data_IF_461200883175
#
_entry.id   IF_461200883175
#
_cell.length_a   1.000
_cell.length_b   1.000
_cell.length_c   1.000
_cell.angle_alpha   90.00
_cell.angle_beta   90.00
_cell.angle_gamma   90.00
#
_symmetry.space_group_name_H-M   'P 1'
#
loop_
_entity.id
_entity.type
_entity.pdbx_description
1 polymer ?
#
# COMPACT_ATOMS: atom_id res chain seq x y z
N UNK A 1 4.96 6.44 -4.17
CA UNK A 1 6.51 6.21 -5.34
C UNK A 1 6.12 5.21 -6.38
N UNK A 2 6.70 4.91 -7.70
CA UNK A 2 6.13 4.25 -8.26
C UNK A 2 7.33 2.42 -7.83
N UNK A 3 6.11 1.63 -8.11
CA UNK A 3 6.14 0.18 -7.92
C UNK A 3 5.67 -0.65 -9.05
N UNK A 4 6.46 -0.72 -10.27
CA UNK A 4 5.59 -2.04 -10.92
C UNK A 4 5.69 -2.90 -10.34
N UNK A 5 5.03 -4.13 -10.53
CA UNK A 5 4.56 -5.53 -10.12
C UNK A 5 4.45 -6.44 -11.62
N UNK A 6 6.13 -6.76 -12.15
CA UNK A 6 5.86 -8.11 -13.08
C UNK A 6 5.38 -9.06 -12.36
N UNK A 7 3.99 -10.03 -13.06
CA UNK A 7 3.92 -11.22 -12.03
C UNK A 7 4.76 -12.42 -12.75
N UNK A 8 5.77 -12.08 -13.65
CA UNK A 8 6.63 -13.09 -13.95
C UNK A 8 7.81 -13.01 -12.93
N UNK A 9 8.21 -11.87 -12.22
CA UNK A 9 8.79 -12.00 -11.03
C UNK A 9 8.35 -12.70 -9.85
N UNK A 10 7.40 -13.06 -9.62
CA UNK A 10 6.96 -13.49 -8.52
C UNK A 10 6.01 -15.00 -8.72
N UNK A 11 6.72 -15.30 -10.05
CA UNK A 11 6.17 -16.55 -10.85
C UNK A 11 4.63 -16.85 -10.49
N UNK A 12 3.83 -15.67 -11.53
CA UNK A 12 2.31 -15.48 -11.30
C UNK A 12 1.99 -15.99 -12.61
N UNK A 13 2.75 -15.73 -13.11
CA UNK A 13 2.57 -15.83 -14.89
C UNK A 13 2.26 -17.13 -15.67
N UNK A 14 2.62 -17.93 -14.98
CA UNK A 14 1.28 -19.66 -15.12
C UNK A 14 0.05 -19.75 -14.99
N UNK A 15 -0.41 -18.63 -14.00
CA UNK A 15 -2.20 -18.19 -13.73
C UNK A 15 -2.68 -17.27 -13.97
N UNK A 16 -1.96 -16.39 -13.97
CA UNK A 16 -2.77 -14.83 -14.40
C UNK A 16 -2.13 -14.96 -16.03
N UNK A 17 -3.24 -14.66 -16.92
CA UNK A 17 -3.34 -14.32 -17.99
C UNK A 17 -3.87 -12.62 -18.61
N UNK A 18 -3.84 -11.85 -17.65
CA UNK A 18 -3.79 -10.72 -17.91
C UNK A 18 -3.93 -9.85 -16.52
N UNK A 19 -3.64 -8.56 -16.20
CA UNK A 19 -2.89 -8.08 -17.16
C UNK A 19 -0.88 -9.12 -16.93
N UNK A 20 -0.04 -8.67 -17.73
CA UNK A 20 1.29 -9.25 -17.37
C UNK A 20 2.01 -8.64 -16.28
N UNK A 21 1.57 -7.42 -15.59
CA UNK A 21 1.96 -6.60 -14.56
C UNK A 21 1.05 -5.42 -14.35
N UNK A 22 1.55 -5.02 -13.33
CA UNK A 22 0.84 -3.48 -13.02
C UNK A 22 1.57 -2.53 -12.47
N UNK A 23 0.99 -1.21 -11.84
CA UNK A 23 1.45 -0.37 -11.38
C UNK A 23 0.55 -0.35 -9.84
N UNK A 24 1.47 -1.08 -8.63
CA UNK A 24 1.19 -1.17 -7.83
C UNK A 24 1.54 0.28 -6.66
N UNK A 25 2.53 1.06 -6.90
CA UNK A 25 2.75 1.94 -6.21
C UNK A 25 3.38 1.67 -4.52
N UNK A 26 4.16 2.36 -4.08
CA UNK A 26 3.77 2.24 -2.27
C UNK A 26 4.46 2.94 -1.94
N UNK A 27 4.00 3.46 -0.38
CA UNK A 27 4.61 4.53 0.45
C UNK A 27 5.96 4.38 1.25
N UNK A 28 6.32 5.55 0.54
CA UNK A 28 7.61 5.23 1.62
C UNK A 28 8.36 7.28 1.98
N UNK A 29 8.53 7.29 3.28
CA UNK A 29 8.88 8.85 3.47
C UNK A 29 8.59 8.59 5.16
N UNK A 30 9.53 9.65 5.48
CA UNK A 30 9.21 9.58 6.76
C UNK A 30 7.79 10.42 7.32
N UNK A 31 7.38 10.17 9.09
CA UNK A 31 6.23 11.22 9.68
C UNK A 31 6.98 12.03 10.42
N UNK A 32 7.37 13.28 10.35
CA UNK A 32 7.69 13.98 11.02
C UNK A 32 6.43 14.71 12.23
N UNK A 33 7.14 15.43 13.57
CA UNK A 33 6.36 16.16 13.91
C UNK A 33 6.69 17.09 13.48
N UNK A 34 5.50 18.53 13.16
CA UNK A 34 4.12 18.23 13.27
C UNK A 34 3.34 17.59 12.17
N UNK A 35 2.88 16.35 12.36
CA UNK A 35 2.09 15.64 10.66
C UNK A 35 1.24 16.96 10.26
N UNK A 36 1.59 16.55 9.06
CA UNK A 36 0.66 18.09 8.19
C UNK A 36 -0.63 17.43 7.51
N UNK A 37 -1.67 18.52 7.55
CA UNK A 37 -2.97 17.76 7.27
C UNK A 37 -3.61 16.41 6.30
N UNK A 38 -2.63 16.87 5.26
CA UNK A 38 -2.85 16.47 4.14
C UNK A 38 -2.31 14.87 4.06
N UNK A 39 -1.67 14.28 5.13
CA UNK A 39 -1.62 13.30 5.88
C UNK A 39 -2.90 12.23 6.29
N UNK A 40 -3.96 12.83 6.40
CA UNK A 40 -4.64 12.03 6.94
C UNK A 40 -4.79 11.23 8.00
N UNK A 41 -4.06 11.87 9.20
CA UNK A 41 -3.82 10.87 9.82
C UNK A 41 -4.69 10.81 11.40
N UNK A 42 -4.51 9.96 11.54
CA UNK A 42 -5.24 9.29 13.16
C UNK A 42 -4.81 10.03 14.39
N UNK A 43 -5.72 10.42 15.72
CA UNK A 43 -5.27 11.32 16.58
C UNK A 43 -4.34 9.92 17.46
N UNK A 44 -4.03 8.93 17.06
CA UNK A 44 -3.20 8.06 17.87
C UNK A 44 -2.05 8.46 17.08
N UNK A 45 -1.84 8.67 15.89
CA UNK A 45 -0.62 9.10 14.96
C UNK A 45 -0.05 10.11 15.46
N UNK A 46 -1.35 11.20 15.64
CA UNK A 46 -0.63 12.82 16.06
C UNK A 46 0.02 12.55 17.34
N UNK A 47 -0.63 11.93 18.16
CA UNK A 47 -0.19 11.69 19.95
C UNK A 47 1.43 10.99 19.86
N UNK A 48 1.32 9.92 18.82
CA UNK A 48 2.35 8.82 18.85
C UNK A 48 3.56 10.30 18.21
N UNK A 49 3.26 10.95 17.36
CA UNK A 49 4.67 11.28 16.70
C UNK A 49 4.55 12.59 17.76
N UNK A 50 3.82 13.48 18.02
CA UNK A 50 4.14 14.35 19.39
C UNK A 50 5.04 13.50 20.20
N UNK A 51 4.52 12.49 20.92
CA UNK A 51 5.22 11.50 21.98
C UNK A 51 6.77 11.41 21.55
N UNK A 52 7.23 10.55 20.35
CA UNK A 52 8.19 10.33 20.01
C UNK A 52 9.29 11.67 19.79
N UNK A 53 8.71 12.91 19.18
CA UNK A 53 9.28 14.09 19.21
C UNK A 53 9.50 14.33 20.48
N UNK A 54 9.54 14.12 21.57
CA UNK A 54 9.55 14.67 22.79
C UNK A 54 11.08 13.62 23.64
N UNK A 55 10.43 12.37 23.46
CA UNK A 55 11.28 11.29 23.92
C UNK A 55 11.18 10.21 23.03
N UNK A 56 11.89 10.10 21.91
CA UNK A 56 12.29 9.03 20.68
C UNK A 56 12.09 7.35 21.59
N UNK A 57 12.82 7.61 22.75
CA UNK A 57 13.21 5.98 22.83
C UNK A 57 11.40 5.72 23.93
N UNK A 58 10.65 6.26 24.52
CA UNK A 58 9.50 5.86 24.43
C UNK A 58 8.57 5.24 23.87
N UNK A 59 8.36 5.77 22.36
CA UNK A 59 7.76 5.51 21.28
C UNK A 59 8.32 5.47 19.78
N UNK A 60 8.21 4.13 19.09
CA UNK A 60 8.17 4.48 17.79
C UNK A 60 7.95 5.67 16.78
N UNK A 61 8.24 6.46 15.65
CA UNK A 61 7.59 6.87 14.73
C UNK A 61 6.33 6.33 13.66
N UNK A 62 5.37 7.40 14.04
CA UNK A 62 4.30 6.93 12.99
C UNK A 62 5.02 6.58 11.51
N UNK A 63 4.37 5.31 10.88
CA UNK A 63 4.76 4.77 9.69
C UNK A 63 4.10 5.57 8.54
N UNK A 64 4.47 5.65 7.12
CA UNK A 64 4.25 5.96 6.28
C UNK A 64 3.64 4.85 5.15
N UNK A 65 2.33 4.82 5.77
CA UNK A 65 1.54 3.48 5.01
C UNK A 65 0.14 3.70 3.76
N UNK A 66 -0.08 3.16 2.88
CA UNK A 66 -1.12 2.90 2.00
C UNK A 66 -2.03 3.43 3.18
N UNK A 67 -3.03 4.30 2.52
CA UNK A 67 -4.18 4.78 3.52
C UNK A 67 -5.88 4.91 2.59
N UNK A 68 -5.28 5.06 0.81
CA UNK A 68 -6.70 5.19 -0.11
C UNK A 68 -5.74 3.61 -1.27
N UNK A 69 -6.84 2.80 -1.09
CA UNK A 69 -6.08 1.61 -2.49
C UNK A 69 -7.25 1.85 -3.78
N UNK A 70 -7.27 1.00 -4.72
CA UNK A 70 -7.92 1.07 -5.91
C UNK A 70 -7.87 -0.75 -6.64
N UNK A 71 -8.76 -1.04 -7.17
CA UNK A 71 -8.67 -2.49 -7.31
C UNK A 71 -8.11 -2.15 -8.55
N UNK A 72 -8.06 -3.52 -9.10
CA UNK A 72 -7.81 -3.93 -10.78
C UNK A 72 -7.89 -5.16 -11.01
N UNK A 73 -8.74 -4.63 -12.56
CA UNK A 73 -8.92 -6.24 -12.98
C UNK A 73 -8.01 -7.38 -13.36
N UNK A 74 -8.60 -8.12 -13.23
CA UNK A 74 -7.47 -9.42 -13.71
C UNK A 74 -8.34 -10.97 -14.06
N UNK A 75 -7.43 -11.29 -15.13
CA UNK A 75 -8.31 -12.63 -15.57
C UNK A 75 -7.02 -13.57 -15.33
N UNK A 76 -7.32 -14.69 -14.95
CA UNK A 76 -6.53 -15.47 -14.60
C UNK A 76 -7.21 -16.76 -14.41
N UNK A 77 -6.56 -17.92 -14.60
CA UNK A 77 -7.21 -19.45 -14.43
C UNK A 77 -7.09 -20.02 -13.12
N UNK A 78 -8.47 -20.89 -12.89
CA UNK A 78 -8.95 -21.49 -11.57
C UNK A 78 -8.31 -22.19 -11.38
N UNK A 79 -8.70 -23.01 -10.00
CA UNK A 79 -8.57 -24.63 -9.89
C UNK A 79 -9.16 -25.82 -10.88
N UNK A 80 -9.79 -25.17 -11.96
CA UNK A 80 -10.11 -26.14 -12.82
C UNK A 80 -10.01 -25.82 -14.37
N UNK A 81 -8.72 -24.71 -14.33
CA UNK A 81 -7.51 -24.23 -15.53
C UNK A 81 -9.44 -23.30 -15.96
N UNK A 82 -10.32 -23.21 -15.82
CA UNK A 82 -11.24 -21.66 -16.50
C UNK A 82 -10.56 -20.95 -16.41
N UNK A 83 -11.60 -19.85 -17.51
CA UNK A 83 -10.87 -18.24 -17.57
C UNK A 83 -11.88 -17.48 -16.65
N UNK A 84 -11.32 -16.62 -15.92
CA UNK A 84 -12.09 -15.97 -14.62
C UNK A 84 -12.01 -14.57 -15.14
N UNK A 85 -13.00 -13.64 -14.83
CA UNK A 85 -12.25 -12.25 -14.77
C UNK A 85 -12.78 -11.73 -13.25
N UNK A 86 -11.67 -10.82 -12.96
CA UNK A 86 -12.04 -10.69 -11.46
C UNK A 86 -11.87 -9.34 -11.50
N UNK A 87 -12.42 -8.55 -10.21
CA UNK A 87 -11.52 -7.17 -9.58
C UNK A 87 -10.71 -7.33 -8.38
N UNK A 88 -9.79 -7.23 -8.46
CA UNK A 88 -9.35 -7.84 -7.22
C UNK A 88 -9.22 -5.99 -6.33
N UNK A 89 -9.34 -6.16 -5.30
CA UNK A 89 -9.49 -4.63 -4.19
C UNK A 89 -8.15 -4.75 -3.86
N UNK A 90 -7.71 -3.70 -2.94
CA UNK A 90 -6.30 -3.17 -2.79
C UNK A 90 -5.61 -3.72 -3.22
N UNK A 91 -5.07 -2.90 -4.47
CA UNK A 91 -4.31 -3.58 -5.74
C UNK A 91 -3.21 -2.77 -6.02
N UNK A 92 -3.79 -1.57 -5.69
CA UNK A 92 -2.69 0.28 -6.26
C UNK A 92 -3.08 1.23 -5.17
N UNK A 93 -1.89 1.59 -4.70
CA UNK A 93 -1.80 2.60 -3.79
C UNK A 93 -2.14 4.02 -4.83
N UNK A 94 -3.08 4.47 -3.83
CA UNK A 94 -3.61 5.66 -4.66
C UNK A 94 -3.46 7.00 -3.71
N UNK A 95 -3.31 6.63 -2.16
CA UNK A 95 -2.91 7.95 -1.54
C UNK A 95 -2.20 7.13 -0.28
N UNK A 96 -1.20 7.96 0.26
CA UNK A 96 -0.76 7.56 1.49
C UNK A 96 -0.98 8.82 3.00
N UNK A 97 -0.36 7.62 4.01
CA UNK A 97 -0.69 9.00 5.30
C UNK A 97 -0.02 8.56 6.39
N UNK A 98 0.10 8.91 7.39
CA UNK A 98 1.02 8.29 8.34
C UNK A 98 0.33 7.68 9.78
N UNK A 99 0.25 7.10 10.00
CA UNK A 99 -0.83 5.96 10.99
C UNK A 99 0.26 4.84 11.88
N UNK A 100 0.01 4.04 13.22
CA UNK A 100 1.14 3.20 13.55
C UNK A 100 1.95 2.27 12.95
#
# INVERSE_FOLDING_TARGET
HPLYVDFKDVGWDDWIVAPPGYEAFYCHGDCPFPLADHLNSTNHAIVQTLVHSVNPNAVPKACCIPTQLSPISMLYLDEDNKVVLKNYQDMTVVGCGCRK
#
